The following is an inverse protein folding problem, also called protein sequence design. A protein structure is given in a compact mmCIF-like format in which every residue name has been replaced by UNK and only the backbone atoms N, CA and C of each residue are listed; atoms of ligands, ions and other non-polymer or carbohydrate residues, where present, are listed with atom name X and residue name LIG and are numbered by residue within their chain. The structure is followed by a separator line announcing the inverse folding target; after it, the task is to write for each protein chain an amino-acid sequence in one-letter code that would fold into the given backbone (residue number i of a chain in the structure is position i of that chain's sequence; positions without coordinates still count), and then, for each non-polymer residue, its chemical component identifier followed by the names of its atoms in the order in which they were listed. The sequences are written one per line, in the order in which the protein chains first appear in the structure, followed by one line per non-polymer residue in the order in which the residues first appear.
data_IF_897068706246
#
_entry.id   IF_897068706246
#
_cell.length_a   1.000
_cell.length_b   1.000
_cell.length_c   1.000
_cell.angle_alpha   90.00
_cell.angle_beta   90.00
_cell.angle_gamma   90.00
#
_symmetry.space_group_name_H-M   'P 1'
#
loop_
_entity.id
_entity.type
_entity.pdbx_description
1 polymer ?
#
# COMPACT_ATOMS: atom_id res chain seq x y z
N UNK A 1 -68.51 15.58 -27.05
CA UNK A 1 -67.46 15.35 -26.00
C UNK A 1 -66.29 15.28 -25.87
N UNK A 2 -65.27 15.96 -26.60
CA UNK A 2 -63.64 15.24 -26.70
C UNK A 2 -62.87 14.51 -25.83
N UNK A 3 -62.32 13.71 -25.82
CA UNK A 3 -61.39 13.56 -24.92
C UNK A 3 -60.26 12.86 -25.32
N UNK A 4 -59.39 14.78 -24.76
CA UNK A 4 -57.79 14.61 -25.52
C UNK A 4 -57.25 13.33 -24.65
N UNK A 5 -56.42 12.50 -25.60
CA UNK A 5 -55.58 11.52 -24.68
C UNK A 5 -54.54 12.38 -24.49
N UNK A 6 -53.47 12.50 -23.10
CA UNK A 6 -52.45 12.69 -22.85
C UNK A 6 -51.50 11.70 -23.06
N UNK A 7 -50.47 11.49 -23.70
CA UNK A 7 -49.60 10.91 -23.78
C UNK A 7 -48.17 11.01 -22.69
N UNK A 8 -48.20 10.63 -21.74
CA UNK A 8 -47.50 10.84 -20.82
C UNK A 8 -45.84 10.27 -21.25
N UNK A 9 -44.87 10.90 -21.44
CA UNK A 9 -43.15 10.37 -22.20
C UNK A 9 -42.43 10.43 -20.77
N UNK A 10 -42.34 9.17 -20.24
CA UNK A 10 -41.58 8.68 -19.43
C UNK A 10 -40.24 8.95 -19.73
N UNK A 11 -39.62 10.30 -19.59
CA UNK A 11 -37.90 10.33 -19.55
C UNK A 11 -37.24 9.62 -18.98
N UNK A 12 -36.68 8.44 -19.00
CA UNK A 12 -35.38 7.61 -18.60
C UNK A 12 -33.94 8.10 -18.93
N UNK A 13 -34.07 9.01 -17.51
CA UNK A 13 -32.87 9.53 -17.29
C UNK A 13 -31.85 8.93 -17.15
N UNK A 14 -31.08 7.96 -18.31
CA UNK A 14 -29.91 7.31 -17.90
C UNK A 14 -28.81 8.18 -17.13
N UNK A 15 -28.73 7.94 -16.05
CA UNK A 15 -27.35 7.72 -14.63
C UNK A 15 -26.61 6.54 -15.85
N UNK A 16 -25.95 7.76 -16.35
CA UNK A 16 -24.37 7.10 -17.07
C UNK A 16 -23.51 7.03 -15.12
N UNK A 17 -23.71 6.12 -14.65
CA UNK A 17 -22.45 5.55 -13.85
C UNK A 17 -21.28 6.14 -14.37
N UNK A 18 -20.46 6.91 -14.39
CA UNK A 18 -19.37 7.24 -14.62
C UNK A 18 -18.32 6.09 -14.02
N UNK A 19 -18.05 5.32 -14.71
CA UNK A 19 -17.06 4.26 -14.12
C UNK A 19 -16.27 4.95 -14.46
N UNK A 20 -14.84 5.45 -13.93
CA UNK A 20 -14.01 5.89 -13.47
C UNK A 20 -13.29 4.88 -14.30
N UNK A 21 -13.00 5.22 -15.42
CA UNK A 21 -12.14 4.79 -16.36
C UNK A 21 -10.75 5.25 -15.25
N UNK A 22 -9.53 3.96 -15.69
CA UNK A 22 -7.96 4.20 -15.00
C UNK A 22 -7.69 5.53 -13.92
N UNK A 23 -7.40 4.57 -12.85
CA UNK A 23 -7.05 5.90 -11.77
C UNK A 23 -5.86 6.77 -12.41
N UNK A 24 -6.35 8.23 -12.60
CA UNK A 24 -5.35 9.23 -13.13
C UNK A 24 -4.08 9.33 -11.63
N UNK A 25 -2.98 8.49 -12.24
CA UNK A 25 -2.23 8.49 -11.48
C UNK A 25 -1.89 9.64 -10.43
N UNK A 26 -2.15 10.82 -10.83
CA UNK A 26 -2.02 12.21 -9.90
C UNK A 26 -3.46 12.84 -9.73
N UNK A 27 -3.74 12.97 -8.70
CA UNK A 27 -4.91 14.36 -8.86
C UNK A 27 -4.64 15.36 -8.30
N UNK A 28 -5.64 16.57 -8.28
CA UNK A 28 -5.33 17.66 -8.66
C UNK A 28 -4.31 18.79 -7.68
N UNK A 29 -4.42 17.31 -6.37
CA UNK A 29 -3.56 17.83 -4.93
C UNK A 29 -1.90 17.82 -5.65
N UNK A 30 -1.99 16.58 -5.95
CA UNK A 30 -0.82 15.66 -6.69
C UNK A 30 0.21 17.29 -7.79
N UNK A 31 -1.21 17.33 -8.57
CA UNK A 31 -0.75 17.89 -9.96
C UNK A 31 -0.12 19.90 -9.63
N UNK A 32 -0.78 19.97 -8.52
CA UNK A 32 -0.47 21.40 -7.47
C UNK A 32 0.83 21.38 -7.34
N UNK A 33 1.25 20.21 -6.07
CA UNK A 33 2.08 19.73 -5.24
C UNK A 33 3.70 19.54 -6.22
N UNK A 34 3.27 19.31 -7.37
CA UNK A 34 4.55 19.07 -8.56
C UNK A 34 5.11 19.92 -8.64
N UNK A 35 4.63 21.13 -8.50
CA UNK A 35 4.83 22.22 -9.35
C UNK A 35 5.82 23.22 -7.88
N UNK A 36 5.57 22.56 -6.51
CA UNK A 36 6.27 23.00 -5.27
C UNK A 36 7.65 22.96 -6.00
N UNK A 37 8.40 24.32 -5.14
CA UNK A 37 10.00 23.76 -4.99
C UNK A 37 10.05 21.97 -4.71
N UNK A 38 11.49 21.78 -5.02
CA UNK A 38 12.01 20.30 -4.73
C UNK A 38 12.34 20.92 -3.18
N UNK A 39 13.09 21.73 -2.94
CA UNK A 39 13.87 22.82 -2.07
C UNK A 39 12.91 23.72 -1.41
N UNK A 40 13.08 23.32 0.00
CA UNK A 40 12.26 24.28 1.22
C UNK A 40 13.65 24.83 2.15
N UNK A 41 13.52 25.89 2.34
CA UNK A 41 14.48 26.05 3.34
C UNK A 41 14.56 25.55 4.73
N UNK A 42 13.16 25.61 5.45
CA UNK A 42 12.63 25.14 6.61
C UNK A 42 11.10 24.24 6.20
N UNK A 43 11.07 23.02 7.35
CA UNK A 43 9.87 22.76 7.30
C UNK A 43 8.39 23.53 7.48
N UNK A 44 8.53 24.30 8.41
CA UNK A 44 7.46 25.52 7.85
C UNK A 44 6.96 26.14 6.94
N UNK A 45 8.88 26.62 6.21
CA UNK A 45 7.98 26.97 4.97
C UNK A 45 7.22 26.33 3.84
N UNK A 46 7.12 25.20 4.13
CA UNK A 46 6.72 24.03 3.05
C UNK A 46 5.42 24.34 3.58
N UNK A 47 5.23 24.22 4.93
CA UNK A 47 3.75 23.33 6.24
C UNK A 47 2.70 25.10 5.68
N UNK A 48 3.38 26.67 5.39
CA UNK A 48 2.65 27.34 4.97
C UNK A 48 2.39 27.22 3.91
N UNK A 49 3.40 26.92 2.73
CA UNK A 49 2.65 26.88 1.27
C UNK A 49 1.51 25.72 1.17
N UNK A 50 1.67 25.05 2.24
CA UNK A 50 0.47 23.35 1.76
C UNK A 50 -0.66 24.60 2.46
N UNK A 51 -0.63 25.26 3.82
CA UNK A 51 -1.83 25.62 4.29
C UNK A 51 -2.38 26.85 3.40
N UNK A 52 -1.52 27.63 2.67
CA UNK A 52 -1.98 28.44 1.74
C UNK A 52 -2.87 28.15 0.53
N UNK A 53 -2.02 26.88 0.01
CA UNK A 53 -2.96 26.28 -1.39
C UNK A 53 -4.24 25.08 -1.01
N UNK A 54 -4.25 24.61 0.24
CA UNK A 54 -5.36 24.10 0.73
C UNK A 54 -6.05 24.23 1.75
N UNK A 55 -7.12 23.97 1.95
CA UNK A 55 -7.68 24.33 2.99
C UNK A 55 -8.35 23.05 4.21
N UNK A 56 -8.74 22.22 3.49
CA UNK A 56 -9.13 20.94 3.69
C UNK A 56 -8.43 20.00 4.54
N UNK A 57 -8.67 19.22 5.31
CA UNK A 57 -7.63 18.52 6.11
C UNK A 57 -7.07 17.29 5.05
N UNK A 58 -8.16 17.01 4.42
CA UNK A 58 -7.72 15.89 3.16
C UNK A 58 -6.60 16.37 2.57
N UNK A 59 -7.02 17.64 1.80
CA UNK A 59 -5.91 18.21 0.64
C UNK A 59 -4.42 18.50 1.10
N UNK A 60 -4.70 18.78 2.62
CA UNK A 60 -3.51 19.18 3.27
C UNK A 60 -2.68 17.76 3.56
N UNK A 61 -3.06 16.66 3.76
CA UNK A 61 -2.47 15.62 4.65
C UNK A 61 -2.41 14.52 2.69
N UNK A 62 -3.12 15.11 1.83
CA UNK A 62 -2.32 14.25 0.44
C UNK A 62 -1.83 15.34 0.30
N UNK A 63 -0.93 16.89 0.12
CA UNK A 63 -0.70 17.59 -0.16
C UNK A 63 0.97 16.71 0.82
N UNK A 64 1.49 16.67 2.00
CA UNK A 64 2.49 16.34 2.84
C UNK A 64 2.66 15.07 2.45
N UNK A 65 1.67 14.19 1.76
CA UNK A 65 2.10 12.87 1.30
C UNK A 65 3.11 12.70 -0.12
N UNK A 66 2.26 13.50 -1.22
CA UNK A 66 3.03 13.99 -2.35
C UNK A 66 4.23 14.44 -2.50
N UNK A 67 3.95 15.70 -1.46
CA UNK A 67 5.72 16.39 -1.69
C UNK A 67 6.80 15.33 -0.65
N UNK A 68 6.37 14.58 -0.20
CA UNK A 68 7.49 13.94 0.55
C UNK A 68 7.37 12.85 -0.60
N UNK A 69 6.46 11.96 -0.93
CA UNK A 69 7.20 11.17 -1.86
C UNK A 69 7.52 11.40 -3.29
N UNK A 70 7.47 12.57 -3.77
CA UNK A 70 8.26 12.88 -5.02
C UNK A 70 9.75 13.47 -4.54
N UNK A 71 10.23 13.84 -3.54
CA UNK A 71 11.41 14.42 -3.30
C UNK A 71 12.08 13.67 -2.38
N UNK A 72 11.65 13.13 -1.79
CA UNK A 72 12.35 12.61 -0.29
C UNK A 72 12.66 10.84 -1.38
N UNK A 73 14.04 10.50 -1.21
CA UNK A 73 14.55 9.21 -1.69
C UNK A 73 14.89 8.41 -0.77
N UNK A 74 14.26 7.12 -0.91
CA UNK A 74 14.72 6.07 0.06
C UNK A 74 16.27 5.73 0.06
N UNK A 75 16.59 5.63 1.36
CA UNK A 75 17.76 5.28 1.60
C UNK A 75 18.31 3.82 1.87
N UNK A 76 18.39 3.32 0.91
CA UNK A 76 18.57 2.24 0.62
C UNK A 76 19.81 1.46 1.23
N UNK A 77 20.87 2.32 1.00
CA UNK A 77 22.27 2.06 1.33
C UNK A 77 22.55 2.14 2.93
N UNK A 78 21.46 2.63 3.73
CA UNK A 78 21.19 2.83 5.16
C UNK A 78 20.54 2.26 5.63
N UNK A 79 19.98 1.45 4.69
CA UNK A 79 18.27 0.20 4.96
C UNK A 79 19.77 -1.23 5.38
N UNK A 80 20.79 -1.57 4.16
CA UNK A 80 21.42 -2.48 4.20
C UNK A 80 22.51 -2.27 5.36
N UNK A 81 22.91 -1.24 5.71
CA UNK A 81 24.07 -0.85 6.56
C UNK A 81 23.76 0.14 7.57
N UNK A 82 22.47 -0.39 8.90
CA UNK A 82 22.05 0.63 9.46
C UNK A 82 23.34 1.26 10.43
N UNK A 83 23.38 2.33 10.86
CA UNK A 83 24.17 2.41 11.82
C UNK A 83 23.92 1.92 12.96
N UNK A 84 25.01 1.94 13.60
CA UNK A 84 24.55 1.11 14.90
C UNK A 84 24.03 1.89 16.28
N UNK A 85 22.66 1.17 16.44
CA UNK A 85 21.64 1.72 17.47
C UNK A 85 22.47 2.20 19.14
N UNK A 86 22.23 3.27 18.73
CA UNK A 86 22.91 4.47 20.00
C UNK A 86 22.02 4.42 21.30
N UNK A 87 22.18 3.71 22.46
CA UNK A 87 21.91 3.79 23.67
C UNK A 87 21.74 5.23 23.83
N UNK A 88 21.10 6.18 24.74
CA UNK A 88 21.51 7.06 25.83
C UNK A 88 21.14 7.06 26.95
N UNK A 89 22.43 7.25 28.13
CA UNK A 89 21.72 6.86 29.61
C UNK A 89 20.60 8.88 29.96
N UNK A 90 19.59 8.34 30.71
CA UNK A 90 19.27 9.65 31.54
C UNK A 90 18.83 9.59 33.12
N UNK A 91 18.88 10.61 33.62
CA UNK A 91 18.79 10.82 35.03
C UNK A 91 17.37 10.69 35.35
N UNK A 92 16.45 11.62 34.75
CA UNK A 92 15.10 11.73 34.74
C UNK A 92 14.10 11.59 33.55
N UNK A 93 12.34 11.10 33.86
CA UNK A 93 11.76 11.33 32.93
C UNK A 93 11.64 12.52 31.52
N UNK A 94 11.90 13.68 32.48
CA UNK A 94 12.08 14.81 31.47
C UNK A 94 13.37 14.78 30.79
N UNK A 95 14.46 14.45 31.24
CA UNK A 95 15.69 14.03 30.68
C UNK A 95 15.77 13.17 29.30
N UNK A 96 14.93 12.62 29.61
CA UNK A 96 14.64 10.99 28.27
C UNK A 96 13.50 11.75 27.65
N UNK A 97 12.55 12.53 28.19
CA UNK A 97 11.91 13.15 27.21
C UNK A 97 12.35 13.91 25.88
N UNK A 98 13.60 15.02 26.47
CA UNK A 98 13.91 16.26 25.66
C UNK A 98 15.30 15.33 24.78
N UNK A 99 15.68 14.38 25.31
CA UNK A 99 16.68 13.36 24.45
C UNK A 99 16.56 12.53 23.29
N UNK A 100 15.02 12.30 23.63
CA UNK A 100 14.12 11.57 22.65
C UNK A 100 13.59 12.78 21.58
N UNK A 101 12.90 13.74 22.03
CA UNK A 101 12.99 15.07 21.22
C UNK A 101 13.60 15.52 20.28
N UNK A 102 15.09 15.54 20.72
CA UNK A 102 16.58 15.97 20.43
C UNK A 102 16.67 14.85 19.09
N UNK A 103 16.61 13.72 19.10
CA UNK A 103 16.71 12.43 18.19
C UNK A 103 15.70 12.99 17.09
N UNK A 104 14.52 13.04 17.41
CA UNK A 104 13.24 13.06 16.03
C UNK A 104 13.72 14.09 15.69
N UNK A 105 13.96 15.50 16.31
CA UNK A 105 14.31 16.64 15.63
C UNK A 105 15.69 16.27 14.03
N UNK A 106 16.84 15.92 15.00
CA UNK A 106 17.48 15.29 14.02
C UNK A 106 17.67 14.35 12.57
N UNK A 107 16.46 13.46 13.02
CA UNK A 107 15.95 12.47 12.30
C UNK A 107 15.06 13.37 11.24
N UNK A 108 14.30 14.30 11.46
CA UNK A 108 13.19 15.01 10.83
C UNK A 108 14.10 15.84 9.81
N UNK A 109 15.00 16.58 10.08
CA UNK A 109 15.95 17.58 9.69
C UNK A 109 16.83 16.98 8.45
N UNK A 110 17.69 15.51 9.21
CA UNK A 110 18.11 14.98 8.24
C UNK A 110 17.41 14.73 6.78
N UNK A 111 16.26 14.28 7.22
CA UNK A 111 15.25 13.31 5.96
C UNK A 111 14.70 14.41 4.72
N UNK A 112 14.60 15.88 5.68
CA UNK A 112 14.30 17.05 5.13
C UNK A 112 15.48 17.35 4.18
N UNK A 113 16.08 17.81 4.83
CA UNK A 113 17.42 18.84 4.02
C UNK A 113 18.25 17.66 3.58
N UNK A 114 18.45 16.23 3.58
CA UNK A 114 19.02 15.63 2.81
C UNK A 114 18.04 14.75 1.72
N UNK A 115 16.85 15.28 1.84
CA UNK A 115 15.94 14.90 1.26
C UNK A 115 15.67 13.05 0.55
N UNK A 116 16.22 12.40 1.82
CA UNK A 116 17.00 11.23 1.93
C UNK A 116 16.81 10.47 2.85
N UNK A 117 15.93 9.51 3.40
CA UNK A 117 15.63 8.69 4.37
C UNK A 117 15.31 6.93 4.39
N UNK A 118 15.07 6.08 5.56
CA UNK A 118 14.39 5.32 5.87
C UNK A 118 13.15 5.00 6.24
N UNK A 119 12.31 4.10 6.27
CA UNK A 119 10.98 4.49 7.47
C UNK A 119 10.73 5.02 8.08
N UNK A 120 11.74 4.99 8.74
CA UNK A 120 11.15 6.25 9.98
C UNK A 120 11.73 7.33 9.73
N UNK A 121 12.28 8.07 9.25
CA UNK A 121 12.30 9.68 8.78
C UNK A 121 11.15 9.96 8.05
N UNK A 122 11.12 8.67 7.04
CA UNK A 122 9.65 8.94 5.92
C UNK A 122 8.43 9.74 7.33
N UNK A 123 8.28 8.66 8.27
CA UNK A 123 7.20 8.94 8.89
C UNK A 123 6.80 9.87 10.24
N UNK A 124 8.44 10.20 10.48
CA UNK A 124 8.53 11.41 11.53
C UNK A 124 8.57 12.57 10.58
N UNK A 125 9.20 12.50 8.71
CA UNK A 125 8.76 14.02 8.74
C UNK A 125 7.19 13.92 8.09
N UNK A 126 6.42 13.31 8.08
CA UNK A 126 5.12 13.21 7.65
C UNK A 126 4.61 13.61 8.79
N UNK A 127 4.46 13.28 9.89
CA UNK A 127 4.25 13.17 11.51
C UNK A 127 4.35 14.98 11.80
N UNK A 128 5.41 15.12 11.59
CA UNK A 128 6.38 16.72 12.29
C UNK A 128 5.21 17.63 10.73
N UNK A 129 5.19 17.51 9.78
CA UNK A 129 4.30 18.39 8.42
C UNK A 129 2.94 18.39 9.04
N UNK A 130 2.53 17.78 9.01
CA UNK A 130 0.67 16.72 9.41
C UNK A 130 0.64 17.80 10.93
N UNK A 131 1.86 18.06 12.24
CA UNK A 131 1.30 18.82 12.89
C UNK A 131 1.22 20.13 12.76
N UNK A 132 2.23 20.58 11.89
CA UNK A 132 2.71 22.40 11.69
C UNK A 132 1.17 22.92 10.52
N UNK A 133 0.59 21.74 9.96
CA UNK A 133 -0.57 22.12 9.26
C UNK A 133 -1.89 21.83 9.80
N UNK A 134 -1.63 21.37 11.56
CA UNK A 134 -3.05 21.47 12.36
C UNK A 134 -3.47 19.55 12.32
N UNK A 135 -3.07 18.59 11.48
CA UNK A 135 -3.28 17.99 11.52
C UNK A 135 -2.84 16.51 12.94
N UNK A 136 -3.91 15.95 13.22
CA UNK A 136 -3.11 15.13 14.14
C UNK A 136 -2.69 13.65 13.81
N UNK A 137 -1.49 13.05 13.99
CA UNK A 137 -0.87 11.80 13.18
C UNK A 137 -0.51 11.21 13.83
N UNK A 138 -0.15 10.37 13.77
CA UNK A 138 0.27 8.80 15.35
C UNK A 138 1.75 7.77 13.60
N UNK A 139 2.60 7.61 14.18
CA UNK A 139 3.37 6.48 13.37
C UNK A 139 3.31 5.46 14.05
N UNK A 140 2.73 4.75 13.29
CA UNK A 140 2.90 3.08 13.77
C UNK A 140 3.62 2.33 13.14
N UNK A 141 4.87 1.63 14.32
CA UNK A 141 5.22 0.64 14.02
C UNK A 141 5.12 -0.72 13.87
N UNK A 142 5.63 -1.44 12.95
CA UNK A 142 5.11 -2.82 12.51
C UNK A 142 6.20 -4.01 11.54
N UNK A 143 5.60 -4.81 10.84
CA UNK A 143 5.95 -6.02 10.14
C UNK A 143 5.55 -5.79 8.52
N UNK A 144 6.04 -5.59 7.66
CA UNK A 144 6.16 -5.70 5.91
C UNK A 144 6.00 -6.95 5.96
N UNK A 145 4.93 -7.35 4.79
CA UNK A 145 5.21 -8.58 4.05
C UNK A 145 5.72 -7.79 2.45
N UNK A 146 6.70 -8.37 1.78
CA UNK A 146 7.18 -7.82 0.73
C UNK A 146 7.90 -8.82 -0.43
N UNK A 147 8.31 -10.60 0.69
CA UNK A 147 8.80 -11.02 -0.12
C UNK A 147 8.52 -12.17 -0.66
N UNK A 148 8.28 -13.20 -0.78
CA UNK A 148 7.67 -14.61 -1.50
C UNK A 148 8.32 -15.42 0.26
N UNK A 149 8.92 -15.36 0.56
CA UNK A 149 9.48 -16.30 1.99
C UNK A 149 8.60 -15.80 3.05
N UNK A 150 8.36 -14.74 3.08
CA UNK A 150 7.17 -14.25 4.42
C UNK A 150 5.87 -14.75 4.21
N UNK A 151 5.66 -15.37 3.06
CA UNK A 151 4.12 -16.12 3.22
C UNK A 151 4.83 -17.60 4.12
N UNK A 152 3.74 -17.61 5.12
CA UNK A 152 4.06 -18.77 5.93
C UNK A 152 4.72 -18.74 7.22
N UNK A 153 5.63 -17.16 6.98
CA UNK A 153 7.03 -17.21 8.03
C UNK A 153 6.32 -17.15 9.52
N UNK A 154 7.34 -17.64 10.34
CA UNK A 154 6.96 -18.48 11.37
C UNK A 154 6.43 -17.07 12.48
N UNK A 155 7.44 -15.73 12.40
CA UNK A 155 7.49 -14.55 13.56
C UNK A 155 7.56 -13.41 12.60
N UNK A 156 6.75 -11.85 13.33
CA UNK A 156 6.79 -11.33 12.88
C UNK A 156 8.19 -10.53 12.73
N UNK A 157 8.60 -8.93 12.50
CA UNK A 157 10.11 -8.59 12.52
C UNK A 157 9.94 -7.10 12.52
N UNK A 158 9.28 -6.43 12.85
CA UNK A 158 9.19 -5.01 12.98
C UNK A 158 9.86 -4.19 12.60
N UNK A 159 9.72 -4.55 11.15
CA UNK A 159 10.94 -3.91 10.40
C UNK A 159 10.37 -3.03 9.17
N UNK A 160 9.07 -2.43 9.43
CA UNK A 160 8.70 -1.40 8.71
C UNK A 160 7.70 -0.21 9.88
N UNK A 161 7.41 0.99 9.31
CA UNK A 161 6.68 2.13 9.92
C UNK A 161 5.93 2.66 8.99
N UNK A 162 4.79 3.09 9.19
CA UNK A 162 3.66 4.47 8.35
C UNK A 162 2.90 4.82 9.19
N UNK A 163 2.31 5.69 8.68
CA UNK A 163 1.67 6.79 9.53
C UNK A 163 -0.01 6.27 9.68
N UNK A 164 -0.77 6.89 10.71
CA UNK A 164 -2.18 7.40 10.60
C UNK A 164 -2.75 8.41 11.12
N UNK A 165 -3.60 9.39 10.24
CA UNK A 165 -3.59 10.20 10.36
C UNK A 165 -5.49 10.41 10.67
N UNK A 166 -5.53 11.53 11.43
CA UNK A 166 -7.11 12.31 11.08
C UNK A 166 -7.35 13.04 10.43
N UNK A 167 -8.47 12.71 9.58
CA UNK A 167 -8.77 13.83 8.65
C UNK A 167 -10.59 13.39 8.96
N UNK A 168 -11.45 14.79 9.11
CA UNK A 168 -13.31 14.13 9.49
C UNK A 168 -13.60 13.36 10.13
N UNK A 169 -12.74 14.04 11.04
CA UNK A 169 -12.85 12.43 12.57
C UNK A 169 -13.07 10.90 12.52
N UNK A 170 -12.24 10.72 10.98
CA UNK A 170 -11.79 9.17 10.72
C UNK A 170 -10.54 9.26 10.82
N UNK A 171 -10.00 8.09 10.72
CA UNK A 171 -8.35 7.67 11.27
C UNK A 171 -8.24 6.61 9.58
N UNK A 172 -7.24 7.99 9.31
CA UNK A 172 -6.68 6.78 7.72
C UNK A 172 -5.83 6.13 7.93
N UNK A 173 -5.08 5.59 7.13
CA UNK A 173 -3.64 4.78 7.07
C UNK A 173 -3.10 5.53 5.53
N UNK A 174 -1.93 6.08 5.89
CA UNK A 174 -0.68 6.53 5.04
C UNK A 174 0.36 5.70 5.03
N UNK A 175 1.28 5.13 4.12
CA UNK A 175 2.44 5.01 3.76
C UNK A 175 2.94 5.68 2.74
N UNK A 176 3.42 6.60 2.89
CA UNK A 176 4.48 7.36 2.69
C UNK A 176 5.98 7.20 1.61
N UNK A 177 6.46 5.76 2.60
CA UNK A 177 7.55 5.24 2.27
C UNK A 177 7.43 4.35 0.75
N UNK A 178 6.21 3.38 0.96
CA UNK A 178 6.18 2.65 -0.29
C UNK A 178 4.89 3.68 -1.41
N UNK A 179 4.59 4.49 -0.69
CA UNK A 179 3.88 6.19 -1.79
C UNK A 179 5.17 5.91 -3.01
N UNK A 180 6.40 6.38 -2.22
CA UNK A 180 7.38 6.82 -2.68
C UNK A 180 8.45 5.86 -4.04
N UNK A 181 7.84 4.67 -4.30
CA UNK A 181 8.17 3.62 -4.94
C UNK A 181 8.96 2.34 -4.02
N UNK A 182 9.40 1.83 -4.78
CA UNK A 182 10.04 0.31 -5.16
C UNK A 182 10.86 -0.09 -4.94
N UNK A 183 11.73 -1.54 -4.42
CA UNK A 183 13.07 -1.73 -4.39
C UNK A 183 13.30 -2.44 -6.21
N UNK A 184 13.41 -2.30 -7.37
CA UNK A 184 13.70 -3.55 -8.48
C UNK A 184 15.07 -4.00 -8.25
N UNK A 185 14.59 -5.28 -7.72
CA UNK A 185 15.79 -6.54 -7.56
C UNK A 185 16.62 -6.80 -8.34
N UNK A 186 15.85 -6.96 -9.74
CA UNK A 186 16.07 -7.19 -11.20
C UNK A 186 17.27 -5.77 -11.65
N UNK A 187 17.10 -4.94 -11.27
CA UNK A 187 17.96 -3.12 -11.42
C UNK A 187 18.85 -3.19 -10.61
N UNK A 188 18.37 -3.94 -9.24
CA UNK A 188 19.36 -3.43 -8.02
C UNK A 188 19.48 -2.24 -7.51
N UNK A 189 18.27 -1.55 -7.73
CA UNK A 189 17.97 -0.16 -7.10
C UNK A 189 16.62 -0.02 -6.92
N UNK A 190 16.44 1.44 -6.21
CA UNK A 190 15.33 1.88 -6.20
C UNK A 190 14.52 2.50 -7.64
N UNK A 191 13.66 2.17 -7.45
CA UNK A 191 12.49 3.21 -8.42
C UNK A 191 11.42 4.16 -7.77
N UNK A 192 11.89 5.72 -8.50
CA UNK A 192 10.69 6.37 -7.53
C UNK A 192 9.05 5.54 -8.58
N UNK A 193 8.25 5.59 -8.12
CA UNK A 193 7.31 4.98 -8.82
C UNK A 193 6.14 5.10 -7.63
N UNK A 194 5.50 6.51 -7.94
CA UNK A 194 4.54 7.34 -6.67
C UNK A 194 3.51 6.38 -6.96
N UNK A 195 2.91 5.71 -5.97
CA UNK A 195 1.94 5.20 -5.99
C UNK A 195 0.75 5.74 -4.95
N UNK A 196 0.14 6.24 -5.61
CA UNK A 196 -1.53 6.99 -5.02
C UNK A 196 -2.51 6.45 -3.69
N UNK A 197 -2.24 4.74 -3.72
CA UNK A 197 -2.94 3.38 -3.16
C UNK A 197 -2.67 3.97 -1.92
N UNK A 198 -1.19 4.52 -1.88
CA UNK A 198 -0.68 4.13 -0.05
C UNK A 198 -1.32 5.53 0.73
N UNK A 199 -2.22 6.08 -0.15
CA UNK A 199 -3.17 7.16 1.03
C UNK A 199 -4.40 7.03 1.43
N UNK A 200 -5.03 6.63 2.26
CA UNK A 200 -6.01 6.08 2.51
C UNK A 200 -6.39 4.77 2.05
N UNK A 201 -5.40 3.91 2.62
CA UNK A 201 -5.75 2.76 1.48
C UNK A 201 -6.76 2.16 2.42
N UNK A 202 -7.60 1.22 1.41
CA UNK A 202 -8.40 0.17 2.85
C UNK A 202 -8.12 -1.02 3.69
N UNK A 203 -8.39 -0.57 4.75
CA UNK A 203 -7.48 -1.48 5.91
C UNK A 203 -7.96 -3.17 5.72
N UNK A 204 -8.62 -3.70 4.76
CA UNK A 204 -8.77 -5.09 3.77
C UNK A 204 -7.44 -5.53 2.77
N UNK A 205 -6.96 -4.43 2.58
CA UNK A 205 -5.66 -4.03 1.52
C UNK A 205 -4.81 -4.20 2.45
N UNK A 206 -4.96 -2.30 3.09
CA UNK A 206 -3.36 -2.65 3.60
C UNK A 206 -2.66 -3.64 4.88
N UNK A 207 -3.69 -3.90 5.39
CA UNK A 207 -3.22 -5.34 6.51
C UNK A 207 -3.01 -6.39 6.02
N UNK A 208 -3.43 -7.03 4.59
CA UNK A 208 -2.52 -8.11 4.26
C UNK A 208 -0.62 -7.89 3.92
N UNK A 209 -0.32 -6.71 3.59
CA UNK A 209 1.06 -6.35 3.24
C UNK A 209 1.18 -5.27 4.73
N UNK A 210 0.88 -4.95 6.06
CA UNK A 210 0.78 -4.83 6.61
C UNK A 210 0.71 -5.09 8.09
N UNK A 211 1.36 -5.17 9.57
CA UNK A 211 1.09 -5.89 10.61
C UNK A 211 1.45 -5.17 11.63
N UNK A 212 0.71 -3.99 12.64
CA UNK A 212 1.41 -3.36 13.39
C UNK A 212 2.02 -4.42 14.65
N UNK A 213 2.79 -4.00 15.39
CA UNK A 213 3.26 -4.13 16.45
C UNK A 213 2.86 -4.83 18.02
N UNK A 214 1.42 -3.51 17.98
CA UNK A 214 0.23 -3.30 18.93
C UNK A 214 -0.38 -4.70 18.37
N UNK A 215 -0.94 -5.26 17.67
CA UNK A 215 -1.36 -6.34 16.80
C UNK A 215 -2.92 -6.08 17.08
N UNK A 216 -2.94 -4.47 16.84
CA UNK A 216 -4.46 -3.46 16.94
C UNK A 216 -4.38 -2.63 16.19
N UNK A 217 -5.94 -2.00 15.50
CA UNK A 217 -5.86 -0.67 14.75
C UNK A 217 -7.30 -0.58 15.48
N UNK A 218 -7.56 0.91 15.93
CA UNK A 218 -8.44 1.33 16.58
C UNK A 218 -9.00 0.35 17.29
N UNK A 219 -8.52 -0.21 18.02
CA UNK A 219 -8.69 -1.26 18.77
C UNK A 219 -9.23 -2.66 18.76
N UNK A 220 -9.40 -3.02 17.50
CA UNK A 220 -9.55 -4.37 17.06
C UNK A 220 -8.11 -4.86 16.95
N UNK A 221 -8.15 -6.29 17.34
CA UNK A 221 -7.26 -7.40 17.14
C UNK A 221 -7.03 -7.70 15.87
N UNK A 222 -5.81 -7.66 15.43
CA UNK A 222 -5.68 -8.22 14.10
C UNK A 222 -4.90 -9.70 14.08
N UNK A 223 -5.94 -10.10 12.91
CA UNK A 223 -4.94 -11.66 13.45
C UNK A 223 -3.44 -11.95 12.61
N UNK A 224 -2.97 -12.19 13.41
CA UNK A 224 -1.44 -12.55 13.20
C UNK A 224 -0.97 -13.54 12.26
N UNK A 225 -1.88 -14.70 12.40
CA UNK A 225 -1.69 -15.52 11.87
C UNK A 225 -2.07 -15.71 10.41
N UNK A 226 -3.25 -14.83 10.05
CA UNK A 226 -3.61 -14.31 8.47
C UNK A 226 -2.95 -13.44 8.02
N UNK A 227 -2.03 -13.16 8.81
CA UNK A 227 -1.09 -11.73 8.28
C UNK A 227 0.41 -12.52 8.21
N UNK A 228 0.17 -13.75 8.85
CA UNK A 228 2.11 -14.78 8.03
C UNK A 228 1.53 -15.34 7.64
N UNK A 229 0.60 -16.11 7.28
CA UNK A 229 -0.21 -17.50 6.04
C UNK A 229 -1.00 -16.38 4.85
N UNK A 230 -1.46 -15.39 5.21
CA UNK A 230 -2.07 -15.08 3.83
C UNK A 230 -0.87 -14.72 2.82
N UNK A 231 -1.61 -14.33 1.13
CA UNK A 231 -0.99 -14.46 0.50
C UNK A 231 -0.08 -13.17 0.13
N UNK A 232 1.19 -12.99 -0.71
CA UNK A 232 1.99 -11.47 -0.95
C UNK A 232 0.91 -11.56 -2.24
N UNK A 233 0.65 -9.87 -1.82
CA UNK A 233 -0.42 -9.14 -3.02
C UNK A 233 0.70 -8.13 -3.53
N UNK A 234 0.49 -7.55 -4.52
CA UNK A 234 0.86 -6.54 -4.87
C UNK A 234 0.32 -5.31 -5.41
N UNK A 235 0.76 -4.28 -5.87
CA UNK A 235 -0.13 -2.72 -5.97
C UNK A 235 -0.99 -3.08 -6.66
N UNK A 236 -0.79 -3.91 -8.32
CA UNK A 236 -1.75 -4.24 -8.69
C UNK A 236 -2.80 -4.23 -8.60
N UNK A 237 -2.68 -5.44 -7.21
CA UNK A 237 -3.98 -5.91 -6.07
C UNK A 237 -5.02 -5.24 -6.01
N UNK A 238 -4.17 -4.16 -5.50
CA UNK A 238 -4.97 -2.81 -4.94
C UNK A 238 -5.26 -1.51 -5.57
N UNK A 239 -4.88 -1.36 -6.47
CA UNK A 239 -4.72 -0.38 -7.76
C UNK A 239 -6.48 -1.07 -8.33
N UNK A 240 -6.75 -2.63 -8.74
CA UNK A 240 -7.60 -3.10 -9.55
C UNK A 240 -8.78 -3.51 -8.96
N UNK A 241 -8.92 -3.28 -6.85
CA UNK A 241 -9.62 -4.09 -6.11
C UNK A 241 -9.49 -5.26 -6.47
N UNK A 242 -9.04 -6.32 -6.80
CA UNK A 242 -8.46 -7.36 -7.44
C UNK A 242 -8.33 -8.58 -5.78
N UNK A 243 -9.66 -7.87 -4.79
CA UNK A 243 -9.86 -8.99 -3.79
C UNK A 243 -9.75 -10.44 -4.09
N UNK A 244 -8.30 -11.11 -3.54
CA UNK A 244 -8.55 -12.51 -3.43
C UNK A 244 -9.45 -13.29 -2.35
N UNK A 245 -10.65 -13.98 -3.11
CA UNK A 245 -11.94 -14.80 -2.21
C UNK A 245 -11.19 -15.84 -2.11
N UNK A 246 -10.63 -16.79 -2.97
CA UNK A 246 -10.26 -18.22 -2.50
C UNK A 246 -8.90 -18.45 -3.26
N UNK A 247 -8.04 -18.88 -2.90
CA UNK A 247 -7.98 -19.59 -1.33
C UNK A 247 -7.47 -18.72 0.01
N UNK A 248 -8.40 -19.25 0.60
CA UNK A 248 -8.22 -18.07 2.10
C UNK A 248 -6.80 -18.00 2.79
N UNK A 249 -6.31 -18.69 2.41
CA UNK A 249 -4.41 -18.93 2.43
C UNK A 249 -3.64 -18.51 1.58
N UNK A 250 -2.18 -17.91 1.89
CA UNK A 250 -1.56 -18.17 0.92
C UNK A 250 -0.67 -19.17 0.71
N UNK A 251 -0.44 -20.10 1.91
CA UNK A 251 -0.37 -21.66 1.82
C UNK A 251 -1.26 -22.63 0.81
N UNK A 252 -1.06 -22.93 -0.28
CA UNK A 252 -1.18 -23.81 -0.71
C UNK A 252 -0.96 -25.75 -0.61
N UNK A 253 -1.87 -26.13 0.05
CA UNK A 253 -1.23 -27.38 0.49
C UNK A 253 -1.65 -28.69 -0.49
N UNK A 254 -1.00 -29.18 -1.60
CA UNK A 254 -1.69 -29.72 -2.02
C UNK A 254 -0.94 -31.37 -2.44
N UNK A 255 -1.63 -32.15 -3.18
CA UNK A 255 -0.62 -33.47 -3.80
C UNK A 255 -0.64 -33.08 -5.23
N UNK A 256 -0.04 -34.08 -5.93
CA UNK A 256 0.23 -34.08 -7.17
C UNK A 256 -1.09 -34.69 -8.23
N UNK A 257 -1.04 -33.38 -9.39
CA UNK A 257 -2.61 -33.78 -9.62
C UNK A 257 -3.85 -33.01 -9.07
N UNK A 258 -3.57 -32.54 -7.93
CA UNK A 258 -5.03 -31.88 -7.49
C UNK A 258 -5.40 -30.46 -7.77
N UNK A 259 -6.18 -30.23 -7.75
CA UNK A 259 -7.07 -29.38 -8.72
C UNK A 259 -7.50 -28.14 -7.36
N UNK A 260 -7.07 -26.88 -7.47
CA UNK A 260 -7.26 -25.41 -6.35
C UNK A 260 -8.10 -25.20 -7.17
N UNK A 261 -9.40 -23.86 -6.61
CA UNK A 261 -9.93 -23.34 -6.89
C UNK A 261 -10.00 -22.09 -6.68
N UNK A 262 -9.39 -20.44 -7.74
CA UNK A 262 -8.88 -19.53 -7.11
C UNK A 262 -10.31 -18.78 -7.81
N UNK A 263 -10.93 -17.62 -6.87
CA UNK A 263 -11.29 -16.48 -7.21
C UNK A 263 -10.96 -15.51 -6.72
N UNK A 264 -10.84 -14.58 -7.93
CA UNK A 264 -10.58 -13.02 -7.61
C UNK A 264 -11.55 -12.14 -8.15
N UNK A 265 -11.55 -11.25 -7.43
CA UNK A 265 -12.56 -9.77 -7.82
C UNK A 265 -11.84 -8.97 -9.36
N UNK A 266 -12.87 -8.51 -9.97
CA UNK A 266 -12.88 -7.53 -10.69
C UNK A 266 -11.25 -7.88 -12.03
N UNK A 267 -11.00 -8.94 -12.14
CA UNK A 267 -10.71 -9.62 -13.36
C UNK A 267 -11.52 -9.87 -14.49
N UNK A 268 -11.39 -9.55 -15.55
CA UNK A 268 -11.97 -9.71 -16.56
C UNK A 268 -11.55 -11.35 -17.42
N UNK A 269 -12.63 -12.05 -17.63
CA UNK A 269 -12.10 -13.46 -18.64
C UNK A 269 -11.19 -13.19 -19.57
N UNK A 270 -11.38 -12.08 -20.01
CA UNK A 270 -10.85 -11.69 -21.71
C UNK A 270 -9.33 -11.09 -21.32
N UNK A 271 -9.08 -10.49 -20.37
CA UNK A 271 -8.20 -10.42 -19.91
C UNK A 271 -6.06 -10.88 -20.08
N UNK A 272 -5.40 -10.40 -20.34
CA UNK A 272 -4.20 -11.20 -20.01
C UNK A 272 -3.61 -12.04 -19.00
N UNK A 273 -4.26 -12.34 -18.61
CA UNK A 273 -4.41 -13.65 -17.12
C UNK A 273 -3.52 -14.66 -17.53
N UNK A 274 -2.20 -15.39 -16.55
CA UNK A 274 -1.80 -16.20 -16.75
C UNK A 274 -0.89 -16.53 -14.87
N UNK A 275 -0.18 -17.41 -15.44
CA UNK A 275 0.79 -17.65 -14.44
C UNK A 275 1.93 -18.53 -14.62
N UNK A 276 3.23 -18.36 -14.26
CA UNK A 276 4.47 -18.81 -14.30
C UNK A 276 4.94 -20.22 -13.90
N UNK A 277 5.19 -21.01 -14.81
CA UNK A 277 5.42 -22.76 -14.48
C UNK A 277 7.06 -22.70 -13.88
N UNK A 278 7.19 -23.44 -13.34
CA UNK A 278 9.18 -23.63 -12.82
C UNK A 278 9.81 -23.39 -13.62
N UNK A 279 9.62 -23.49 -14.87
CA UNK A 279 10.25 -23.04 -16.19
C UNK A 279 10.43 -21.84 -16.61
N UNK A 280 9.78 -20.96 -15.95
CA UNK A 280 9.35 -19.36 -16.48
C UNK A 280 8.69 -19.27 -17.61
N UNK A 281 7.49 -20.44 -17.88
CA UNK A 281 6.96 -20.02 -19.01
C UNK A 281 5.53 -19.54 -18.66
N UNK A 282 4.70 -19.01 -19.63
CA UNK A 282 3.00 -18.17 -19.12
C UNK A 282 2.34 -19.58 -19.31
N UNK A 283 1.73 -19.77 -18.61
CA UNK A 283 0.46 -20.87 -18.42
C UNK A 283 -0.63 -20.00 -18.52
N UNK A 284 -1.56 -20.13 -19.64
CA UNK A 284 -3.17 -19.69 -19.59
C UNK A 284 -4.05 -20.03 -18.39
N UNK A 285 -4.65 -19.07 -18.19
CA UNK A 285 -5.94 -19.90 -17.23
C UNK A 285 -6.98 -20.05 -18.13
N UNK A 286 -7.41 -21.95 -18.49
CA UNK A 286 -8.32 -22.24 -18.77
C UNK A 286 -9.74 -22.37 -18.10
N UNK A 287 -10.92 -22.59 -19.08
CA UNK A 287 -12.01 -22.50 -18.48
C UNK A 287 -12.73 -21.45 -17.10
N UNK A 288 -12.17 -19.97 -17.25
CA UNK A 288 -12.32 -19.13 -16.26
C UNK A 288 -13.75 -18.54 -16.39
N UNK A 289 -14.27 -18.58 -15.16
CA UNK A 289 -15.84 -17.74 -15.43
C UNK A 289 -16.31 -16.92 -14.53
N UNK A 290 -16.86 -15.79 -15.05
CA UNK A 290 -17.26 -14.98 -14.19
C UNK A 290 -18.35 -15.20 -13.57
N UNK A 291 -18.31 -15.04 -12.03
CA UNK A 291 -19.49 -15.31 -11.66
C UNK A 291 -18.87 -13.73 -10.00
N UNK A 292 -20.38 -13.03 -9.89
CA UNK A 292 -20.58 -12.31 -9.17
C UNK A 292 -19.35 -11.32 -8.89
N UNK A 293 -19.02 -10.76 -9.86
CA UNK A 293 -17.83 -9.35 -10.16
C UNK A 293 -16.63 -10.40 -9.73
N UNK A 294 -16.33 -11.76 -9.94
CA UNK A 294 -15.44 -12.19 -9.80
C UNK A 294 -14.66 -13.29 -10.84
N UNK A 295 -13.39 -13.32 -11.53
CA UNK A 295 -12.73 -14.72 -12.32
C UNK A 295 -12.72 -15.77 -11.55
N UNK A 296 -13.71 -16.65 -11.50
CA UNK A 296 -13.17 -18.11 -10.73
C UNK A 296 -12.24 -19.01 -11.97
N UNK A 297 -11.74 -19.77 -11.35
CA UNK A 297 -10.84 -20.86 -11.93
C UNK A 297 -9.60 -21.88 -11.46
N UNK A 298 -9.98 -22.95 -12.15
CA UNK A 298 -8.90 -23.77 -11.43
C UNK A 298 -7.45 -24.14 -11.82
N UNK A 299 -6.75 -24.33 -10.96
CA UNK A 299 -5.20 -24.80 -11.27
C UNK A 299 -4.82 -26.11 -10.94
N UNK A 300 -4.73 -26.91 -12.19
CA UNK A 300 -3.98 -28.47 -11.15
C UNK A 300 -2.54 -28.11 -10.66
N UNK A 301 -2.19 -28.69 -9.63
CA UNK A 301 -1.21 -28.60 -9.10
C UNK A 301 -0.36 -29.71 -9.44
N UNK A 302 0.65 -29.46 -10.25
CA UNK A 302 1.39 -30.99 -10.54
C UNK A 302 3.01 -30.85 -10.43
N UNK A 303 3.90 -31.75 -10.67
CA UNK A 303 5.24 -31.58 -10.91
C UNK A 303 6.13 -29.98 -11.88
N UNK A 304 5.09 -29.24 -12.36
CA UNK A 304 5.18 -28.16 -13.33
C UNK A 304 4.88 -27.04 -12.78
N UNK A 305 4.47 -26.97 -11.43
CA UNK A 305 4.33 -25.61 -10.29
C UNK A 305 5.81 -25.62 -9.61
N UNK A 306 5.95 -24.81 -9.14
CA UNK A 306 7.12 -23.53 -8.69
C UNK A 306 6.90 -24.23 -7.13
N UNK A 307 7.74 -23.75 -6.32
CA UNK A 307 7.50 -23.54 -4.73
C UNK A 307 6.36 -22.50 -4.42
N UNK A 308 6.56 -21.75 -5.24
CA UNK A 308 5.57 -20.50 -5.43
C UNK A 308 4.68 -20.53 -7.05
N UNK A 309 3.17 -20.47 -6.83
CA UNK A 309 2.69 -19.91 -7.68
C UNK A 309 2.67 -18.56 -7.75
N UNK A 310 2.51 -17.44 -8.99
CA UNK A 310 1.80 -16.23 -8.73
C UNK A 310 1.35 -15.97 -10.21
N UNK A 311 0.17 -14.97 -10.00
CA UNK A 311 -0.35 -14.45 -10.99
C UNK A 311 -0.31 -13.51 -11.78
N UNK A 312 -0.67 -13.20 -12.85
CA UNK A 312 0.07 -12.34 -13.36
C UNK A 312 -0.94 -11.07 -14.37
N UNK A 313 -1.24 -10.03 -14.42
CA UNK A 313 -2.32 -9.54 -15.17
C UNK A 313 -1.72 -8.52 -16.11
N UNK A 314 -1.38 -9.05 -17.40
CA UNK A 314 -1.03 -8.31 -18.55
C UNK A 314 1.14 -8.41 -17.66
N UNK A 315 1.62 -7.68 -17.70
CA UNK A 315 2.59 -7.28 -17.50
C UNK A 315 3.04 -7.18 -15.93
N UNK A 316 2.04 -7.58 -15.27
CA UNK A 316 2.04 -7.13 -13.69
C UNK A 316 1.81 -8.25 -12.98
N UNK A 317 2.90 -8.97 -11.28
CA UNK A 317 2.13 -9.49 -10.70
C UNK A 317 1.38 -9.10 -9.64
N UNK A 318 0.10 -9.69 -9.82
CA UNK A 318 -1.21 -9.46 -8.59
C UNK A 318 -1.30 -10.02 -7.38
N UNK A 319 -0.70 -11.24 -6.96
CA UNK A 319 -0.77 -12.20 -6.20
C UNK A 319 0.57 -13.65 -6.31
N UNK A 320 1.11 -14.00 -5.09
CA UNK A 320 1.25 -15.40 -5.10
C UNK A 320 1.26 -16.10 -4.02
N UNK A 321 1.11 -17.33 -4.28
CA UNK A 321 1.40 -17.79 -3.41
C UNK A 321 2.40 -19.27 -2.99
N UNK A 322 2.31 -19.79 -1.69
CA UNK A 322 4.13 -21.08 -1.31
C UNK A 322 2.80 -22.20 -1.67
N UNK A 323 3.59 -23.04 -2.45
CA UNK A 323 3.23 -24.48 -2.42
C UNK A 323 3.66 -25.11 -1.46
N UNK A 324 2.98 -26.29 -0.82
CA UNK A 324 3.41 -26.74 0.16
C UNK A 324 3.14 -28.46 -0.47
N UNK A 325 3.76 -29.28 -1.01
CA UNK A 325 3.47 -30.14 -1.56
C UNK A 325 3.21 -31.47 0.17
N UNK A 326 2.36 -32.28 -0.40
CA UNK A 326 1.90 -33.87 0.91
C UNK A 326 2.14 -34.69 0.21
#
# INVERSE_FOLDING_TARGET
MTIKKITFLFLFVNFIFLHSSYPQKYNDVDKLVLKYPKHFKTTEALAERIQKDFTSERDKARAIYSWIAFNIKYDYASFLNPPRTQGFSYSTEAEKQRKIQLLNDKLIQKAFTAQKAVCEGFTALYQHLAGLTGLKCEIIKGDSKTRLEDIGRKETSSNHAWNMVLIDKKWILVDVTWGQGYYDSSKGRMINDFAPIYFDTDPDYFFQKHFPDSGTYLGQKLSKEDFLNGPLIYNITIEGDHKITQPNSGLIEVKNGENITFRIKNISKTAQFFYLNKKNQPIRIENAKERKGSLEFQVTFDKNIGQFITFYLGESSIVSFKVIWK
#
